data_IF_652740579784
#
_entry.id   IF_652740579784
#
_cell.length_a   1.000
_cell.length_b   1.000
_cell.length_c   1.000
_cell.angle_alpha   90.00
_cell.angle_beta   90.00
_cell.angle_gamma   90.00
#
_symmetry.space_group_name_H-M   'P 1'
#
loop_
_entity.id
_entity.type
_entity.pdbx_description
1 polymer ?
#
# COMPACT_ATOMS: atom_id res chain seq x y z
N UNK A 1 7.39 11.78 -22.28
CA UNK A 1 7.69 12.18 -21.27
C UNK A 1 8.69 11.35 -20.70
N UNK A 2 8.06 9.66 -20.16
CA UNK A 2 9.46 8.79 -19.60
C UNK A 2 10.24 8.59 -20.59
N UNK A 3 10.18 8.24 -21.76
CA UNK A 3 11.19 8.11 -22.91
C UNK A 3 11.70 9.26 -22.90
N UNK A 4 11.73 10.43 -23.10
CA UNK A 4 12.11 11.54 -23.08
C UNK A 4 13.34 12.10 -22.52
N UNK A 5 13.25 11.08 -20.95
CA UNK A 5 13.99 11.49 -19.62
C UNK A 5 14.67 10.54 -19.11
N UNK A 6 15.36 9.59 -19.99
CA UNK A 6 15.77 8.21 -19.64
C UNK A 6 16.60 8.04 -18.38
N UNK A 7 17.17 9.31 -17.39
CA UNK A 7 18.52 9.21 -16.62
C UNK A 7 17.31 9.65 -15.36
N UNK A 8 15.79 9.77 -15.24
CA UNK A 8 14.62 10.08 -14.28
C UNK A 8 14.30 8.38 -14.39
N UNK A 9 13.75 8.57 -12.84
CA UNK A 9 13.30 7.46 -12.35
C UNK A 9 11.15 7.86 -11.89
N UNK A 10 10.41 7.27 -12.54
CA UNK A 10 9.44 7.34 -12.33
C UNK A 10 8.92 6.52 -11.76
N UNK A 11 8.09 6.53 -10.15
CA UNK A 11 7.78 5.89 -9.18
C UNK A 11 6.43 5.77 -9.22
N UNK A 12 5.56 4.48 -9.04
CA UNK A 12 4.47 4.78 -8.92
C UNK A 12 3.88 4.55 -7.39
N UNK A 13 3.49 5.26 -6.39
CA UNK A 13 3.25 4.85 -4.63
C UNK A 13 1.64 4.69 -4.32
N UNK A 14 1.72 3.55 -4.21
CA UNK A 14 -0.08 3.41 -3.90
C UNK A 14 -0.10 2.27 -2.28
N UNK A 15 -1.83 2.08 -2.53
CA UNK A 15 -1.94 1.17 -1.32
C UNK A 15 -2.46 -0.18 -1.92
N UNK A 16 -2.67 -0.15 -3.42
CA UNK A 16 -2.85 -1.26 -4.00
C UNK A 16 -2.15 -2.11 -4.09
N UNK A 17 -2.46 -3.71 -4.60
CA UNK A 17 -1.95 -4.55 -4.85
C UNK A 17 -0.99 -4.15 -5.71
N UNK A 18 0.27 -4.99 -6.22
CA UNK A 18 1.12 -4.91 -7.74
C UNK A 18 0.09 -5.20 -8.68
N UNK A 19 -0.68 -6.04 -8.47
CA UNK A 19 -1.23 -6.40 -9.93
C UNK A 19 -2.23 -5.59 -10.24
N UNK A 20 -2.77 -5.37 -9.54
CA UNK A 20 -3.70 -3.69 -9.84
C UNK A 20 -3.42 -2.43 -10.57
N UNK A 21 -2.03 -2.22 -10.06
CA UNK A 21 -0.97 -1.20 -10.34
C UNK A 21 -1.01 -1.79 -12.02
N UNK A 22 -0.45 -2.88 -12.52
CA UNK A 22 0.04 -3.55 -13.86
C UNK A 22 -1.12 -3.43 -14.70
N UNK A 23 -2.70 -3.96 -14.07
CA UNK A 23 -3.62 -3.40 -15.17
C UNK A 23 -3.41 -2.56 -15.84
N UNK A 24 -2.89 -0.73 -14.97
CA UNK A 24 -3.17 0.05 -15.49
C UNK A 24 -1.83 0.70 -16.51
N UNK A 25 -1.07 0.07 -15.66
CA UNK A 25 0.74 0.57 -16.42
C UNK A 25 1.37 -0.67 -17.18
N UNK A 26 0.89 -1.64 -17.57
CA UNK A 26 1.11 -2.84 -17.87
C UNK A 26 2.25 -2.08 -19.43
N UNK A 27 1.47 -1.38 -20.08
CA UNK A 27 2.00 -0.68 -21.19
C UNK A 27 3.77 -0.15 -21.10
N UNK A 28 3.84 0.37 -19.86
CA UNK A 28 4.86 1.39 -19.67
C UNK A 28 5.57 0.81 -18.19
N UNK A 29 5.24 -0.31 -17.67
CA UNK A 29 5.69 -1.09 -16.61
C UNK A 29 7.42 -1.39 -16.44
N UNK A 30 8.00 -1.54 -17.74
CA UNK A 30 9.35 -2.12 -17.31
C UNK A 30 10.02 -0.39 -17.40
N UNK A 31 9.44 0.74 -17.43
CA UNK A 31 9.78 2.34 -17.59
C UNK A 31 9.60 2.64 -16.00
N UNK A 32 8.81 2.06 -14.98
CA UNK A 32 8.95 2.30 -13.84
C UNK A 32 9.00 1.47 -12.82
N UNK A 33 8.77 1.80 -11.68
CA UNK A 33 9.30 1.51 -10.47
C UNK A 33 7.97 1.74 -9.73
N UNK A 34 7.38 0.38 -8.98
CA UNK A 34 6.10 0.19 -8.05
C UNK A 34 6.33 0.30 -6.56
N UNK A 35 5.89 0.81 -5.56
CA UNK A 35 6.34 1.48 -4.41
C UNK A 35 4.21 0.41 -4.78
N UNK A 36 3.61 -0.70 -3.81
CA UNK A 36 2.50 -1.55 -3.76
C UNK A 36 2.62 -1.26 -1.90
N UNK A 37 1.25 -2.07 -2.14
CA UNK A 37 0.73 -2.27 -0.41
C UNK A 37 1.27 -1.20 0.24
N UNK A 38 1.05 0.23 0.18
CA UNK A 38 1.59 1.32 1.04
C UNK A 38 3.07 1.36 1.15
N UNK A 39 3.80 0.37 0.51
CA UNK A 39 5.20 0.65 1.01
C UNK A 39 6.04 -0.72 1.28
N UNK A 40 4.60 -1.94 1.21
CA UNK A 40 4.90 -3.52 1.51
C UNK A 40 5.99 -3.90 0.69
N UNK A 41 6.04 -3.62 -0.76
CA UNK A 41 6.82 -4.13 -1.61
C UNK A 41 7.08 -3.35 -2.84
N UNK A 42 8.03 -3.22 -2.99
CA UNK A 42 8.63 -2.27 -4.19
C UNK A 42 9.28 -3.28 -5.12
N UNK A 43 8.50 -3.53 -6.46
CA UNK A 43 8.91 -3.75 -7.89
C UNK A 43 9.34 -2.75 -9.07
N UNK A 44 10.78 -3.39 -9.76
CA UNK A 44 11.17 -2.78 -10.74
C UNK A 44 10.97 -4.23 -11.75
N UNK A 45 10.60 -4.07 -13.01
CA UNK A 45 10.46 -5.00 -14.17
C UNK A 45 10.66 -6.14 -13.63
N UNK A 46 9.12 -6.61 -13.24
CA UNK A 46 9.08 -7.89 -12.50
C UNK A 46 9.63 -8.48 -11.69
N UNK A 47 10.16 -7.71 -11.04
CA UNK A 47 11.12 -8.11 -9.97
C UNK A 47 11.46 -7.64 -8.70
N UNK A 48 11.22 -8.76 -7.48
CA UNK A 48 11.10 -7.79 -6.31
C UNK A 48 12.68 -7.22 -5.65
N UNK A 49 12.47 -5.60 -5.69
CA UNK A 49 13.95 -5.21 -5.18
C UNK A 49 14.17 -4.76 -3.72
N UNK A 50 12.78 -4.86 -2.89
CA UNK A 50 12.60 -4.98 -1.80
C UNK A 50 11.21 -5.02 -0.99
N UNK A 51 10.95 -5.86 -0.16
CA UNK A 51 9.70 -6.37 0.95
C UNK A 51 9.61 -6.25 2.11
N UNK A 52 9.08 -6.07 2.95
CA UNK A 52 8.84 -5.66 4.32
C UNK A 52 7.65 -6.34 4.79
N UNK A 53 7.69 -7.82 4.88
CA UNK A 53 6.33 -8.73 4.98
C UNK A 53 6.06 -8.52 6.74
N UNK A 54 4.90 -8.60 7.13
CA UNK A 54 4.44 -9.04 8.38
C UNK A 54 5.49 -10.50 8.79
N UNK A 55 6.03 -10.35 10.02
CA UNK A 55 6.76 -12.01 9.88
C UNK A 55 5.66 -13.51 10.27
N UNK A 56 5.60 -14.07 10.17
CA UNK A 56 5.06 -15.42 10.17
C UNK A 56 4.04 -15.65 11.18
N UNK A 57 5.09 -15.30 12.36
CA UNK A 57 4.17 -16.00 13.81
C UNK A 57 3.67 -14.79 14.52
N UNK A 58 3.96 -13.50 14.00
CA UNK A 58 3.12 -12.30 14.06
C UNK A 58 1.62 -12.60 13.10
N UNK A 59 1.48 -12.72 11.97
CA UNK A 59 0.58 -12.93 11.18
C UNK A 59 -0.58 -14.20 11.66
N UNK A 60 0.45 -15.19 12.49
CA UNK A 60 -0.75 -16.17 12.88
C UNK A 60 -1.24 -15.84 14.03
N UNK A 61 -0.32 -15.30 15.00
CA UNK A 61 -0.76 -14.30 16.31
C UNK A 61 -1.72 -13.85 16.10
N UNK A 62 -2.11 -12.81 14.85
CA UNK A 62 -3.52 -11.89 14.39
C UNK A 62 -4.61 -12.65 14.22
N UNK A 63 -4.28 -13.83 13.49
CA UNK A 63 -5.27 -14.91 13.07
C UNK A 63 -5.77 -15.42 14.45
N UNK A 64 -5.26 -16.30 15.13
CA UNK A 64 -5.60 -16.45 16.40
C UNK A 64 -6.59 -15.33 17.74
N UNK A 65 -6.01 -14.28 17.39
CA UNK A 65 -6.61 -13.22 18.09
C UNK A 65 -8.45 -13.16 17.52
N UNK A 66 -8.53 -12.76 16.27
CA UNK A 66 -9.79 -13.40 15.43
C UNK A 66 -10.62 -14.09 15.51
N UNK A 67 -9.73 -15.31 15.43
CA UNK A 67 -10.60 -16.82 14.84
C UNK A 67 -11.96 -17.15 15.71
N UNK A 68 -11.76 -16.57 17.10
CA UNK A 68 -13.11 -16.85 17.46
C UNK A 68 -14.58 -16.49 17.35
N UNK A 69 -14.55 -15.05 16.31
CA UNK A 69 -15.29 -14.11 15.49
C UNK A 69 -15.83 -14.25 14.06
N UNK A 70 -16.74 -15.37 13.85
CA UNK A 70 -17.05 -15.60 12.86
C UNK A 70 -17.41 -14.68 12.06
N UNK A 71 -17.91 -13.58 12.70
CA UNK A 71 -17.88 -12.26 11.68
C UNK A 71 -16.84 -11.70 11.36
N UNK A 72 -15.53 -12.03 11.41
CA UNK A 72 -14.45 -11.33 11.08
C UNK A 72 -13.91 -12.33 9.87
N UNK A 73 -13.77 -11.47 8.70
CA UNK A 73 -13.15 -12.13 7.41
C UNK A 73 -11.65 -11.75 7.15
N UNK A 74 -10.30 -12.53 7.79
CA UNK A 74 -9.13 -12.04 7.47
C UNK A 74 -9.18 -12.48 5.48
N UNK A 75 -8.22 -11.50 5.42
CA UNK A 75 -7.20 -11.98 3.99
C UNK A 75 -6.47 -11.89 3.96
N UNK A 76 -5.29 -12.01 3.66
CA UNK A 76 -3.88 -11.88 3.71
C UNK A 76 -3.39 -11.82 2.37
N UNK A 77 -2.95 -9.87 2.31
CA UNK A 77 -2.44 -9.84 1.15
C UNK A 77 -1.06 -10.45 0.79
N UNK A 78 -0.84 -10.81 -0.25
CA UNK A 78 0.56 -11.70 -0.27
C UNK A 78 1.59 -11.06 -1.75
N UNK A 79 2.74 -11.28 -1.47
CA UNK A 79 3.14 -11.04 -2.80
C UNK A 79 3.17 -11.73 -3.95
N UNK A 80 2.63 -13.05 -4.01
CA UNK A 80 2.10 -13.29 -5.21
C UNK A 80 0.69 -13.27 -6.01
N UNK A 81 -0.36 -13.49 -4.93
CA UNK A 81 -1.72 -12.75 -4.77
C UNK A 81 -2.50 -12.98 -3.35
N UNK A 82 -3.63 -12.50 -3.03
CA UNK A 82 -4.41 -12.36 -2.06
C UNK A 82 -5.12 -13.70 -1.39
N UNK A 83 -5.16 -14.03 -0.57
CA UNK A 83 -6.00 -15.18 0.10
C UNK A 83 -6.94 -14.84 1.50
N UNK A 84 -7.68 -15.80 1.05
CA UNK A 84 -9.36 -15.78 2.04
C UNK A 84 -9.65 -16.97 1.99
N UNK A 85 -10.37 -17.20 3.82
CA UNK A 85 -10.73 -18.65 4.19
C UNK A 85 -12.51 -18.37 3.90
N UNK A 86 -12.47 -19.40 3.13
CA UNK A 86 -14.05 -19.80 2.89
C UNK A 86 -14.62 -18.67 3.00
N UNK A 87 -14.95 -17.72 2.14
CA UNK A 87 -15.77 -16.50 2.58
C UNK A 87 -17.24 -16.64 1.79
N UNK A 88 -18.25 -15.98 2.10
CA UNK A 88 -19.81 -15.93 2.21
C UNK A 88 -19.91 -15.03 1.07
N UNK A 89 -20.52 -15.40 -0.09
CA UNK A 89 -20.68 -14.30 -0.85
C UNK A 89 -20.81 -13.21 -1.12
N UNK A 90 -21.57 -12.30 0.25
CA UNK A 90 -21.11 -10.76 0.25
C UNK A 90 -19.99 -10.54 0.53
N UNK A 91 -18.65 -11.15 1.45
CA UNK A 91 -17.71 -10.72 1.48
C UNK A 91 -16.65 -10.68 0.02
N UNK A 92 -16.79 -12.34 -0.13
CA UNK A 92 -16.25 -12.28 -1.54
C UNK A 92 -16.59 -10.81 -2.42
N UNK A 93 -17.93 -10.31 -2.95
CA UNK A 93 -18.23 -9.23 -3.79
C UNK A 93 -17.13 -7.63 -3.34
N UNK A 94 -16.88 -7.48 -1.68
CA UNK A 94 -16.58 -6.52 -1.59
C UNK A 94 -14.96 -7.14 -1.35
N UNK A 95 -14.41 -8.18 -0.98
CA UNK A 95 -12.74 -8.18 -1.17
C UNK A 95 -12.46 -8.29 -2.34
N UNK A 96 -13.34 -8.71 -3.63
CA UNK A 96 -12.65 -8.82 -4.86
C UNK A 96 -12.91 -7.62 -5.44
N UNK A 97 -13.32 -6.47 -5.01
CA UNK A 97 -13.04 -5.10 -5.71
C UNK A 97 -11.64 -4.79 -5.54
N UNK A 98 -11.40 -5.01 -4.67
CA UNK A 98 -9.35 -4.58 -4.27
C UNK A 98 -8.57 -5.31 -4.54
N UNK A 99 -8.95 -6.78 -4.85
CA UNK A 99 -8.23 -7.61 -5.00
C UNK A 99 -8.03 -8.40 -6.59
N UNK A 100 -6.93 -7.64 -7.39
CA UNK A 100 -6.85 -8.71 -8.66
C UNK A 100 -6.48 -10.22 -8.98
N UNK A 101 -5.72 -10.40 -7.82
CA UNK A 101 -5.57 -11.43 -7.51
C UNK A 101 -5.76 -11.71 -6.41
N UNK A 102 -6.98 -13.00 -5.94
CA UNK A 102 -7.32 -13.60 -5.12
C UNK A 102 -7.66 -15.02 -5.04
N UNK A 103 -7.16 -15.74 -3.99
CA UNK A 103 -7.83 -17.21 -4.38
C UNK A 103 -8.03 -17.43 -2.67
N UNK A 104 -9.17 -18.56 -2.64
CA UNK A 104 -9.66 -18.74 -1.59
C UNK A 104 -8.87 -20.04 -1.19
N UNK A 105 -9.12 -20.25 0.15
CA UNK A 105 -8.37 -21.61 0.70
C UNK A 105 -9.01 -21.89 1.58
N UNK A 106 -8.65 -23.66 1.79
CA UNK A 106 -9.70 -24.00 3.07
C UNK A 106 -9.35 -23.67 4.47
N UNK A 107 -7.95 -23.48 4.48
CA UNK A 107 -7.63 -22.76 6.38
C UNK A 107 -6.26 -21.58 5.66
N UNK A 108 -6.66 -20.89 5.85
CA UNK A 108 -5.98 -19.45 6.05
C UNK A 108 -4.53 -19.68 6.36
N UNK A 109 -4.28 -20.17 7.74
CA UNK A 109 -2.97 -20.39 8.07
C UNK A 109 -2.04 -20.95 7.32
N UNK A 110 -2.68 -22.26 6.71
CA UNK A 110 -1.68 -22.72 6.40
C UNK A 110 -0.99 -22.52 4.73
N UNK A 111 -1.00 -20.94 4.68
CA UNK A 111 -0.79 -19.94 3.06
C UNK A 111 0.56 -19.77 3.81
N UNK A 112 1.08 -19.79 5.17
CA UNK A 112 1.65 -19.00 6.33
C UNK A 112 3.08 -20.11 6.24
N UNK A 113 4.20 -18.67 5.88
CA UNK A 113 5.58 -19.52 5.26
C UNK A 113 5.54 -20.09 3.61
N UNK A 114 4.28 -19.99 2.97
CA UNK A 114 4.87 -20.41 1.55
C UNK A 114 4.74 -19.19 0.61
N UNK A 115 4.07 -17.88 1.17
CA UNK A 115 4.49 -16.66 0.72
C UNK A 115 4.32 -15.57 1.36
N UNK A 116 4.94 -14.45 0.88
CA UNK A 116 5.27 -13.36 1.78
C UNK A 116 3.92 -12.57 1.69
N UNK A 117 3.53 -12.39 3.60
CA UNK A 117 2.14 -11.90 3.78
C UNK A 117 2.44 -10.34 4.07
N UNK A 118 2.19 -9.11 3.47
CA UNK A 118 2.38 -8.05 2.73
C UNK A 118 1.68 -7.16 4.02
N UNK A 119 0.34 -7.56 4.15
CA UNK A 119 -0.65 -7.21 5.04
C UNK A 119 -1.85 -8.01 5.40
N UNK A 120 -2.32 -7.82 6.80
CA UNK A 120 -3.82 -9.02 7.01
C UNK A 120 -4.39 -8.00 6.81
N UNK A 121 -5.63 -7.52 6.23
CA UNK A 121 -6.58 -7.01 6.17
C UNK A 121 -8.09 -7.56 6.63
N UNK A 122 -8.50 -6.96 7.84
CA UNK A 122 -9.37 -7.67 8.74
C UNK A 122 -10.84 -7.17 8.14
N UNK A 123 -11.57 -7.73 7.42
CA UNK A 123 -12.86 -7.92 7.16
C UNK A 123 -14.01 -7.86 8.33
N UNK A 124 -14.64 -7.06 8.93
CA UNK A 124 -16.23 -7.03 9.62
C UNK A 124 -16.90 -6.10 9.18
N UNK A 125 -18.41 -6.76 8.89
CA UNK A 125 -19.63 -5.99 8.35
C UNK A 125 -20.15 -5.05 9.39
N UNK A 126 -19.88 -5.47 10.57
CA UNK A 126 -20.50 -4.73 11.94
C UNK A 126 -20.08 -3.49 12.40
N UNK A 127 -19.10 -2.96 11.50
CA UNK A 127 -17.83 -2.04 11.66
C UNK A 127 -17.01 -2.14 12.31
N UNK A 128 -15.56 -2.51 11.37
CA UNK A 128 -14.32 -2.81 12.06
C UNK A 128 -14.05 -2.21 13.00
N UNK A 129 -14.27 -0.79 13.12
CA UNK A 129 -13.69 -0.31 14.27
C UNK A 129 -13.80 -0.36 15.79
N UNK A 130 -15.33 -0.96 15.99
CA UNK A 130 -15.74 -1.36 17.11
C UNK A 130 -15.51 -2.79 17.62
N UNK A 131 -15.29 -3.64 16.36
CA UNK A 131 -15.29 -5.37 16.64
C UNK A 131 -14.00 -5.56 16.27
N UNK A 132 -12.94 -5.01 15.51
CA UNK A 132 -11.61 -5.38 15.34
C UNK A 132 -10.70 -5.22 16.05
N UNK A 133 -10.38 -3.28 16.29
CA UNK A 133 -9.45 -2.76 16.70
C UNK A 133 -9.35 -2.76 18.34
N UNK A 134 -10.44 -3.58 19.09
CA UNK A 134 -10.12 -4.09 20.82
C UNK A 134 -9.51 -5.38 20.44
N UNK A 135 -9.50 -5.88 19.49
CA UNK A 135 -8.99 -7.64 19.73
C UNK A 135 -7.88 -7.15 19.42
N UNK A 136 -6.91 -6.42 18.74
CA UNK A 136 -5.99 -6.16 18.37
C UNK A 136 -5.22 -5.00 19.21
N UNK A 137 -5.39 -4.62 20.45
CA UNK A 137 -4.78 -3.87 21.60
C UNK A 137 -3.78 -3.58 21.67
N UNK A 138 -3.18 -5.18 21.66
CA UNK A 138 -2.10 -5.11 22.53
C UNK A 138 -0.79 -5.45 20.87
N UNK A 139 -1.42 -5.39 20.21
CA UNK A 139 -0.22 -5.46 19.00
C UNK A 139 0.62 -4.39 19.05
N UNK A 140 1.91 -4.57 19.17
CA UNK A 140 2.80 -3.48 19.50
C UNK A 140 3.78 -3.68 18.46
N UNK A 141 5.39 -2.78 18.50
CA UNK A 141 6.40 -3.11 17.73
C UNK A 141 6.54 -3.13 16.76
N UNK A 142 6.32 -4.33 16.30
CA UNK A 142 6.88 -5.02 14.74
C UNK A 142 5.55 -4.73 13.71
N UNK A 143 4.92 -4.28 13.98
CA UNK A 143 2.60 -4.48 13.60
C UNK A 143 2.18 -3.20 13.85
N UNK A 144 1.27 -2.73 12.99
CA UNK A 144 0.50 -1.31 13.21
C UNK A 144 -0.85 -1.82 13.04
N UNK A 145 -1.87 -1.47 13.47
CA UNK A 145 -3.63 -2.12 12.60
C UNK A 145 -3.94 0.04 12.64
N UNK A 146 -4.02 -0.26 11.28
CA UNK A 146 -5.04 0.85 10.20
C UNK A 146 -6.34 0.73 10.31
N UNK A 147 -7.69 1.78 10.31
CA UNK A 147 -8.73 1.49 10.27
C UNK A 147 -8.50 1.95 8.68
N UNK A 148 -8.76 1.34 7.62
CA UNK A 148 -8.56 1.53 6.27
C UNK A 148 -10.14 1.77 5.85
N UNK A 149 -11.14 1.47 6.33
CA UNK A 149 -12.27 1.76 6.08
C UNK A 149 -12.93 1.58 7.27
N UNK A 150 -14.59 1.81 7.06
CA UNK A 150 -15.48 1.45 7.82
C UNK A 150 -15.37 0.42 8.27
N UNK A 151 -15.41 -0.83 7.30
CA UNK A 151 -15.37 -2.34 7.69
C UNK A 151 -13.96 -3.37 7.23
N UNK A 152 -12.91 -2.51 7.19
CA UNK A 152 -11.57 -2.73 7.54
C UNK A 152 -10.79 -2.23 8.24
N UNK A 153 -10.15 -3.11 8.82
CA UNK A 153 -8.95 -2.76 9.50
C UNK A 153 -7.53 -3.56 8.90
N UNK A 154 -6.52 -2.80 8.43
CA UNK A 154 -5.06 -3.38 7.93
C UNK A 154 -4.49 -4.01 9.06
N UNK A 155 -4.06 -5.06 9.26
CA UNK A 155 -2.54 -5.16 10.55
C UNK A 155 -1.74 -5.45 9.03
N UNK A 156 -0.76 -4.40 9.27
CA UNK A 156 0.59 -4.47 8.62
C UNK A 156 1.82 -4.02 9.13
N UNK A 157 3.26 -4.48 8.91
CA UNK A 157 4.43 -4.33 8.94
C UNK A 157 4.40 -2.55 9.90
N UNK A 158 4.98 -1.99 10.76
CA UNK A 158 5.14 -1.15 11.57
C UNK A 158 5.70 -0.08 10.97
N UNK A 159 7.05 -0.32 10.04
CA UNK A 159 7.87 0.38 9.44
C UNK A 159 6.85 0.50 8.32
N UNK A 160 6.01 -0.16 7.57
CA UNK A 160 5.28 0.02 6.28
C UNK A 160 4.91 1.57 5.84
N UNK A 161 5.38 2.24 5.31
CA UNK A 161 4.68 3.20 4.64
C UNK A 161 4.87 4.06 3.52
N UNK A 162 4.89 5.25 2.82
CA UNK A 162 5.29 5.31 1.15
C UNK A 162 6.55 5.96 1.59
N UNK A 163 6.96 6.62 2.49
CA UNK A 163 8.13 7.27 2.83
C UNK A 163 9.24 6.60 2.98
N UNK A 164 9.24 5.75 4.35
CA UNK A 164 10.19 4.53 4.31
C UNK A 164 10.14 4.03 2.82
N UNK A 165 9.63 3.18 1.99
CA UNK A 165 9.97 2.93 0.37
C UNK A 165 10.67 3.90 -0.15
N UNK A 166 10.12 5.10 -0.40
CA UNK A 166 11.07 5.88 -0.59
C UNK A 166 12.60 6.29 -0.59
N UNK A 167 13.01 5.73 0.87
CA UNK A 167 13.83 6.09 1.04
C UNK A 167 14.85 4.83 0.83
N UNK A 168 14.04 3.43 0.72
CA UNK A 168 14.81 2.54 0.22
C UNK A 168 14.87 2.56 -1.68
N UNK A 169 14.01 2.96 -2.09
CA UNK A 169 14.26 3.84 -3.50
C UNK A 169 15.52 4.60 -3.11
N UNK A 170 15.51 5.59 -2.39
CA UNK A 170 16.88 6.61 -2.73
C UNK A 170 18.44 6.11 -2.86
N UNK A 171 18.38 5.24 -1.44
CA UNK A 171 19.25 3.99 -1.26
C UNK A 171 19.75 3.36 -2.34
N UNK A 172 18.91 2.69 -2.88
CA UNK A 172 19.01 1.77 -3.62
C UNK A 172 20.12 2.43 -4.96
N UNK A 173 19.73 3.39 -5.31
CA UNK A 173 19.97 4.03 -6.46
C UNK A 173 21.13 5.34 -6.04
N UNK A 174 21.54 5.43 -5.34
CA UNK A 174 21.93 6.94 -4.71
C UNK A 174 21.48 8.24 -4.76
N UNK A 175 20.25 7.93 -5.34
CA UNK A 175 19.48 9.45 -5.66
C UNK A 175 19.34 10.19 -4.11
N UNK A 176 19.27 11.35 -3.50
CA UNK A 176 19.62 12.56 -2.53
C UNK A 176 17.73 12.54 -2.49
N UNK A 177 17.10 13.46 -1.41
CA UNK A 177 16.08 13.40 -0.99
C UNK A 177 15.71 14.82 -2.01
N UNK A 178 17.21 16.05 -1.88
CA UNK A 178 16.97 16.65 -2.79
C UNK A 178 16.58 16.70 -4.82
N UNK A 179 16.51 15.49 -4.86
CA UNK A 179 16.90 15.04 -6.38
C UNK A 179 15.42 14.63 -6.95
N UNK A 180 14.33 14.48 -5.47
CA UNK A 180 12.95 13.66 -5.32
C UNK A 180 11.96 14.76 -5.58
N UNK A 181 10.71 14.65 -6.37
CA UNK A 181 9.71 15.13 -6.67
C UNK A 181 8.23 14.27 -6.00
N UNK A 182 7.85 14.42 -5.42
CA UNK A 182 6.65 13.86 -4.60
C UNK A 182 5.78 14.45 -4.85
N UNK A 183 4.53 13.41 -5.26
CA UNK A 183 3.13 14.06 -5.78
C UNK A 183 1.92 13.11 -4.61
N UNK A 184 0.94 13.80 -3.70
CA UNK A 184 0.13 12.64 -3.10
C UNK A 184 -1.33 13.79 -2.59
N UNK A 185 -2.22 13.13 -2.27
CA UNK A 185 -3.49 13.67 -1.86
C UNK A 185 -3.89 13.04 -0.74
N UNK A 186 -3.50 11.96 -0.02
CA UNK A 186 -3.94 11.45 1.11
C UNK A 186 -3.61 11.05 2.18
N UNK A 187 -3.65 10.83 3.12
CA UNK A 187 -2.66 10.57 4.61
C UNK A 187 -1.89 9.79 4.27
N UNK A 188 -1.94 8.20 3.43
CA UNK A 188 -0.58 7.12 3.56
C UNK A 188 0.50 8.11 2.35
N UNK A 189 0.24 9.53 2.03
CA UNK A 189 1.60 9.83 1.23
C UNK A 189 2.23 10.72 2.53
N UNK A 190 1.49 11.25 3.76
CA UNK A 190 2.07 11.96 4.51
C UNK A 190 3.99 12.01 4.33
N UNK A 191 4.34 10.79 4.95
CA UNK A 191 5.69 10.36 4.95
C UNK A 191 6.44 10.25 3.54
N UNK A 192 5.74 10.34 2.78
CA UNK A 192 6.37 10.31 1.78
C UNK A 192 7.00 11.77 0.73
N UNK A 193 5.70 12.82 0.98
CA UNK A 193 6.02 14.09 0.71
C UNK A 193 7.32 14.72 1.75
N UNK A 194 7.19 14.59 3.00
CA UNK A 194 8.55 15.04 3.65
C UNK A 194 9.70 14.28 3.34
N UNK A 195 9.60 13.42 2.64
CA UNK A 195 10.89 12.30 2.33
C UNK A 195 11.63 13.06 0.86
N UNK A 196 10.78 13.93 0.54
CA UNK A 196 11.25 14.56 -1.39
C UNK A 196 11.33 15.77 -0.93
N UNK A 197 12.52 16.24 -1.79
CA UNK A 197 13.11 17.89 -1.44
C UNK A 197 11.85 18.74 -2.41
N UNK A 198 11.55 18.19 -2.78
CA UNK A 198 10.20 19.06 -3.94
C UNK A 198 8.97 17.98 -3.79
N UNK A 199 7.89 18.61 -3.03
CA UNK A 199 6.57 18.16 -2.66
C UNK A 199 5.42 19.23 -3.22
N UNK A 200 4.20 18.05 -3.72
CA UNK A 200 3.27 18.66 -4.29
C UNK A 200 2.01 17.85 -3.75
N UNK A 201 0.97 18.58 -2.66
CA UNK A 201 -0.54 18.43 -2.82
C UNK A 201 -1.30 18.69 -3.26
N UNK A 202 -2.23 17.50 -4.11
CA UNK A 202 -3.06 17.68 -5.13
C UNK A 202 -4.36 18.97 -4.71
N UNK A 203 -4.55 19.62 -5.44
CA UNK A 203 -5.57 20.43 -5.36
C UNK A 203 -6.83 19.96 -3.86
N UNK A 204 -6.88 18.75 -4.49
CA UNK A 204 -8.21 18.20 -3.58
C UNK A 204 -7.79 16.92 -2.65
N UNK A 205 -6.48 17.45 -2.19
CA UNK A 205 -5.82 16.62 -1.32
C UNK A 205 -6.71 17.11 0.35
N UNK A 206 -6.40 16.36 1.05
CA UNK A 206 -6.19 16.32 2.70
C UNK A 206 -5.66 17.01 2.91
N UNK A 207 -6.30 18.39 4.10
CA UNK A 207 -5.83 19.79 4.70
C UNK A 207 -4.78 19.00 5.36
N UNK A 208 -4.25 17.71 5.75
CA UNK A 208 -3.11 17.90 6.44
C UNK A 208 -1.96 17.40 5.51
N UNK A 209 -2.39 17.13 4.27
CA UNK A 209 -1.53 16.69 3.14
C UNK A 209 -1.15 18.39 2.25
N UNK A 210 -2.11 19.20 1.86
CA UNK A 210 -1.95 20.46 1.58
C UNK A 210 -0.56 21.51 2.99
N UNK A 211 -0.77 21.19 4.29
CA UNK A 211 0.39 21.41 5.50
C UNK A 211 1.45 20.91 5.45
N UNK A 212 1.47 19.92 4.76
CA UNK A 212 2.68 18.97 4.78
C UNK A 212 3.70 19.26 3.36
N UNK A 213 3.52 19.28 2.07
CA UNK A 213 3.67 19.70 0.67
C UNK A 213 4.30 21.45 0.97
N UNK A 214 5.58 21.28 0.17
CA UNK A 214 5.63 22.82 -0.01
C UNK A 214 5.00 23.30 -0.88
N UNK A 215 4.53 22.58 -2.07
CA UNK A 215 3.75 23.11 -3.15
C UNK A 215 2.10 22.85 -3.34
N UNK A 216 1.33 23.54 -3.86
CA UNK A 216 0.08 22.75 -4.09
C UNK A 216 -0.30 22.79 -5.98
N UNK A 217 -0.15 21.81 -6.24
CA UNK A 217 -0.39 21.37 -7.69
C UNK A 217 -2.40 21.47 -8.10
N UNK A 218 -2.84 21.94 -9.20
CA UNK A 218 -4.03 21.18 -9.68
C UNK A 218 -4.69 19.96 -9.40
N UNK A 219 -5.83 20.41 -9.57
CA UNK A 219 -6.61 18.59 -9.27
C UNK A 219 -6.10 17.80 -10.11
N UNK A 220 -6.38 16.49 -9.47
CA UNK A 220 -5.94 15.12 -10.31
C UNK A 220 -7.32 15.55 -11.18
N UNK A 221 -8.37 15.74 -11.32
CA UNK A 221 -8.95 15.78 -12.64
C UNK A 221 -8.96 16.92 -13.95
N UNK A 222 -7.86 17.88 -13.56
CA UNK A 222 -6.60 18.40 -14.34
C UNK A 222 -5.63 18.42 -14.73
N UNK A 223 -5.24 16.72 -14.70
CA UNK A 223 -3.59 16.39 -14.75
C UNK A 223 -2.91 16.97 -14.33
N UNK A 224 -3.11 17.10 -12.59
CA UNK A 224 -2.50 18.21 -12.25
C UNK A 224 -0.74 18.26 -12.21
N UNK A 225 -0.86 16.59 -11.76
CA UNK A 225 0.72 15.93 -12.19
C UNK A 225 1.50 16.34 -13.49
N UNK A 226 0.56 15.93 -13.94
CA UNK A 226 1.54 16.36 -16.00
C UNK A 226 1.60 17.60 -15.83
N UNK A 227 0.93 18.72 -15.72
CA UNK A 227 1.03 20.07 -15.71
C UNK A 227 2.79 20.40 -15.21
N UNK A 228 2.66 19.76 -13.81
CA UNK A 228 4.19 20.48 -12.88
C UNK A 228 4.90 19.73 -13.72
N UNK A 229 4.95 18.14 -13.89
CA UNK A 229 6.11 17.49 -14.67
C UNK A 229 6.63 18.14 -16.37
N UNK A 230 5.13 18.65 -16.75
CA UNK A 230 5.87 19.42 -17.67
C UNK A 230 6.31 20.89 -17.69
N UNK A 231 6.67 21.49 -16.94
CA UNK A 231 7.62 22.56 -16.14
C UNK A 231 8.80 22.57 -15.89
N UNK A 232 8.66 21.31 -14.93
CA UNK A 232 10.07 20.91 -14.06
C UNK A 232 11.04 20.03 -14.70
N UNK A 233 11.07 19.12 -16.24
CA UNK A 233 11.50 18.50 -16.91
C UNK A 233 11.15 19.19 -18.12
#
# INVERSE_FOLDING_TARGET
MIESHPNVKFVVASGRQYYSLLNIFNPIKDKLIFISENGGIIMEKDKVIHIMPVPDAKALEVLDLVSEDKGIYPVLGCEKTSYIENPPEYVMNDVAQYNVRLETVDDIKSVVGKDNILNLALYCHKRAKDNILPKLADISGDLKAVLSAESWVDVINANVNKGNAIKVIQEIYGISPEECVAFGDYMNDYEMLQNCGESYAMENAHDEIKKVAKYIAPSNDDEGVMQILKKIL
#
